data_IF_395230491748
#
_entry.id   IF_395230491748
#
_cell.length_a   1.000
_cell.length_b   1.000
_cell.length_c   1.000
_cell.angle_alpha   90.00
_cell.angle_beta   90.00
_cell.angle_gamma   90.00
#
_symmetry.space_group_name_H-M   'P 1'
#
loop_
_entity.id
_entity.type
_entity.pdbx_description
1 polymer ?
#
# COMPACT_ATOMS: atom_id res chain seq x y z
N UNK A 1 -4.69 -17.24 -6.52
CA UNK A 1 -5.11 -15.82 -6.44
C UNK A 1 -5.86 -15.11 -7.22
N UNK A 2 -7.17 -15.05 -7.48
CA UNK A 2 -7.99 -14.13 -8.22
C UNK A 2 -7.25 -12.41 -8.61
N UNK A 3 -8.49 -11.99 -9.21
CA UNK A 3 -7.66 -10.68 -9.79
C UNK A 3 -8.05 -9.66 -8.70
N UNK A 4 -9.19 -10.02 -7.99
CA UNK A 4 -9.47 -9.06 -6.93
C UNK A 4 -8.98 -9.27 -5.61
N UNK A 5 -8.29 -10.64 -5.33
CA UNK A 5 -7.13 -10.98 -4.53
C UNK A 5 -6.00 -9.97 -4.56
N UNK A 6 -5.70 -10.13 -5.92
CA UNK A 6 -5.04 -9.61 -6.08
C UNK A 6 -4.89 -7.57 -5.74
N UNK A 7 -5.76 -7.23 -6.74
CA UNK A 7 -6.23 -5.90 -6.23
C UNK A 7 -5.76 -5.35 -4.73
N UNK A 8 -6.64 -6.36 -4.12
CA UNK A 8 -6.40 -6.13 -2.61
C UNK A 8 -5.53 -5.83 -2.13
N UNK A 9 -4.52 -6.59 -2.35
CA UNK A 9 -3.09 -6.72 -1.89
C UNK A 9 -2.29 -5.60 -2.53
N UNK A 10 -2.28 -5.36 -3.86
CA UNK A 10 -1.40 -3.75 -3.83
C UNK A 10 -1.95 -2.74 -3.41
N UNK A 11 -3.39 -2.55 -3.64
CA UNK A 11 -3.63 -1.19 -2.51
C UNK A 11 -3.48 -1.67 -0.70
N UNK A 12 -3.67 -2.68 -0.65
CA UNK A 12 -3.26 -3.00 0.82
C UNK A 12 -1.54 -2.51 1.35
N UNK A 13 -0.68 -2.81 0.34
CA UNK A 13 0.74 -2.68 0.54
C UNK A 13 0.69 -0.95 -0.15
N UNK A 14 0.29 -0.61 -0.83
CA UNK A 14 0.46 0.62 -1.13
C UNK A 14 -0.06 1.77 0.01
N UNK A 15 -1.16 1.46 0.73
CA UNK A 15 -1.42 2.04 2.18
C UNK A 15 -0.56 1.86 2.98
N UNK A 16 -0.52 0.47 3.58
CA UNK A 16 0.61 -0.19 3.95
C UNK A 16 2.34 0.51 4.13
N UNK A 17 2.60 0.88 2.90
CA UNK A 17 4.30 1.81 2.38
C UNK A 17 4.19 3.30 2.91
N UNK A 18 2.54 3.95 2.96
CA UNK A 18 2.26 4.98 3.28
C UNK A 18 2.18 5.48 4.60
N UNK A 19 1.81 4.13 5.04
CA UNK A 19 1.96 4.22 6.44
C UNK A 19 3.29 4.65 7.54
N UNK A 20 3.64 3.31 7.22
CA UNK A 20 4.90 3.34 7.30
C UNK A 20 6.41 4.19 6.80
N UNK A 21 6.06 5.22 6.31
CA UNK A 21 6.81 6.32 5.28
C UNK A 21 6.00 7.42 6.10
N UNK A 22 4.99 7.61 7.18
CA UNK A 22 4.87 9.10 7.53
C UNK A 22 4.79 9.04 9.25
N UNK A 23 5.68 9.45 9.53
CA UNK A 23 5.60 8.89 11.30
C UNK A 23 3.98 9.37 11.93
N UNK A 24 3.24 10.46 11.47
CA UNK A 24 1.71 11.05 12.26
C UNK A 24 1.22 9.61 11.69
N UNK A 25 0.91 9.34 10.56
CA UNK A 25 0.14 7.99 10.05
C UNK A 25 0.34 6.89 10.88
N UNK A 26 1.73 6.95 11.23
CA UNK A 26 1.45 5.08 11.92
C UNK A 26 1.27 5.06 13.67
N UNK A 27 1.78 6.82 14.07
CA UNK A 27 0.97 7.23 15.22
C UNK A 27 -0.20 6.77 15.13
N UNK A 28 -1.54 7.50 14.48
CA UNK A 28 -2.79 7.49 13.92
C UNK A 28 -3.54 5.86 13.60
N UNK A 29 -2.20 4.75 13.24
CA UNK A 29 -3.03 3.72 12.98
C UNK A 29 -2.68 2.83 14.46
N UNK A 30 -1.65 3.22 15.17
CA UNK A 30 -1.26 2.87 16.47
C UNK A 30 -2.70 3.00 17.24
N UNK A 31 -3.36 4.10 17.06
CA UNK A 31 -3.97 4.68 18.25
C UNK A 31 -5.72 4.05 17.61
N UNK A 32 -5.49 3.78 16.38
CA UNK A 32 -6.94 3.01 16.03
C UNK A 32 -6.79 1.65 16.36
N UNK A 33 -5.34 1.23 15.82
CA UNK A 33 -5.44 -0.81 16.45
C UNK A 33 -5.23 -0.33 17.83
N UNK A 34 -5.10 0.29 18.78
CA UNK A 34 -5.45 0.34 20.33
C UNK A 34 -6.73 0.43 20.94
N UNK A 35 -7.41 1.18 19.98
CA UNK A 35 -8.50 1.68 20.31
C UNK A 35 -9.82 0.69 19.92
N UNK A 36 -9.36 -0.59 18.96
CA UNK A 36 -10.27 -1.37 18.83
C UNK A 36 -9.58 -2.56 19.98
N UNK A 37 -10.89 -3.77 20.08
CA UNK A 37 -10.17 -4.27 20.83
C UNK A 37 -9.39 -5.56 20.96
N UNK A 38 -8.38 -5.52 21.47
CA UNK A 38 -7.36 -6.25 21.08
C UNK A 38 -7.79 -7.89 21.13
N UNK A 39 -8.67 -8.38 21.58
CA UNK A 39 -9.02 -9.63 21.60
C UNK A 39 -9.70 -10.00 19.75
N UNK A 40 -9.81 -9.06 19.17
CA UNK A 40 -10.59 -9.17 17.76
C UNK A 40 -9.30 -9.96 17.17
N UNK A 41 -9.83 -10.67 16.46
CA UNK A 41 -9.25 -12.23 15.32
C UNK A 41 -8.65 -10.82 14.12
N UNK A 42 -8.91 -9.84 14.10
CA UNK A 42 -8.25 -8.79 13.15
C UNK A 42 -6.77 -8.24 13.19
N UNK A 43 -6.41 -8.71 14.74
CA UNK A 43 -5.28 -8.18 15.49
C UNK A 43 -4.50 -9.16 15.60
N UNK A 44 -4.77 -10.25 15.70
CA UNK A 44 -3.73 -11.60 15.73
C UNK A 44 -2.74 -11.47 14.31
N UNK A 45 -1.91 -10.84 13.91
CA UNK A 45 -1.06 -10.46 13.20
C UNK A 45 0.80 -10.83 13.78
N UNK A 46 0.62 -10.72 15.02
CA UNK A 46 1.92 -10.64 15.94
C UNK A 46 2.59 -12.78 15.68
N UNK A 47 1.56 -13.86 15.43
CA UNK A 47 1.70 -14.73 15.42
C UNK A 47 2.22 -15.55 14.12
N UNK A 48 2.00 -14.17 13.01
CA UNK A 48 2.60 -14.37 11.66
C UNK A 48 3.48 -13.97 11.25
N UNK A 49 4.54 -13.05 12.02
CA UNK A 49 5.62 -12.25 11.67
C UNK A 49 6.67 -13.78 11.79
N UNK A 50 7.73 -13.55 10.79
CA UNK A 50 9.00 -14.23 10.79
C UNK A 50 10.02 -14.06 11.68
N UNK A 51 10.51 -15.52 11.99
CA UNK A 51 11.38 -15.08 13.54
C UNK A 51 10.54 -14.02 14.46
N UNK A 52 9.79 -13.83 15.15
CA UNK A 52 8.97 -12.85 15.36
C UNK A 52 9.90 -13.05 17.04
N UNK A 53 10.59 -13.80 17.62
CA UNK A 53 11.12 -13.60 19.13
C UNK A 53 12.34 -12.52 18.86
N UNK A 54 12.84 -12.15 17.56
CA UNK A 54 14.21 -11.58 17.37
C UNK A 54 13.38 -9.71 17.07
N UNK A 55 12.03 -9.67 16.88
CA UNK A 55 11.57 -8.18 16.78
C UNK A 55 11.20 -7.74 18.28
N UNK A 56 11.82 -6.18 18.65
CA UNK A 56 11.03 -5.85 19.56
C UNK A 56 9.55 -5.32 19.62
N UNK A 57 9.19 -5.20 20.58
CA UNK A 57 7.50 -5.33 21.18
C UNK A 57 6.87 -4.16 19.95
N UNK A 58 7.86 -2.82 19.75
CA UNK A 58 7.36 -1.91 19.30
C UNK A 58 7.22 -1.86 17.81
N UNK A 59 7.97 -2.44 17.17
CA UNK A 59 8.66 -2.92 15.79
C UNK A 59 7.20 -3.71 15.57
N UNK A 60 6.22 -4.70 16.37
CA UNK A 60 5.41 -5.68 16.34
C UNK A 60 3.89 -4.91 16.16
N UNK A 61 4.86 -3.47 17.03
CA UNK A 61 3.13 -3.12 17.40
C UNK A 61 3.09 -2.41 15.94
N UNK A 62 4.43 -1.12 15.55
CA UNK A 62 3.84 -0.30 14.74
C UNK A 62 3.39 -1.16 13.02
N UNK A 63 4.31 -2.40 13.22
CA UNK A 63 3.99 -3.66 11.83
C UNK A 63 2.62 -3.63 11.70
N UNK A 64 1.84 -4.65 12.73
CA UNK A 64 0.65 -4.86 13.03
C UNK A 64 -0.73 -3.68 13.27
N UNK A 65 -0.10 -2.44 13.70
CA UNK A 65 -1.34 -1.00 13.26
C UNK A 65 -1.01 -1.14 12.05
N UNK A 66 0.13 -0.70 11.16
CA UNK A 66 0.05 -0.42 9.77
C UNK A 66 -0.79 -1.48 8.94
N UNK A 67 -0.39 -2.22 9.44
CA UNK A 67 -1.21 -3.50 8.29
C UNK A 67 -2.89 -3.90 8.74
N UNK A 68 -3.23 -3.65 10.15
CA UNK A 68 -4.70 -3.38 10.00
C UNK A 68 -5.34 -2.34 9.59
N UNK A 69 -4.41 -1.42 9.47
CA UNK A 69 -5.22 -0.10 8.96
C UNK A 69 -5.10 0.04 7.46
N UNK A 70 -4.00 -0.77 6.65
CA UNK A 70 -4.12 -1.27 5.79
C UNK A 70 -5.25 -1.43 5.03
N UNK A 71 -5.53 -2.50 6.01
CA UNK A 71 -6.72 -3.58 5.82
C UNK A 71 -8.19 -2.49 5.60
N UNK A 72 -8.00 -1.97 6.63
CA UNK A 72 -9.56 -1.05 6.84
C UNK A 72 -9.69 -0.02 6.05
N UNK A 73 -8.60 0.81 5.23
CA UNK A 73 -8.94 1.59 4.29
C UNK A 73 -8.94 0.97 2.74
N UNK A 74 -8.54 -0.58 2.78
CA UNK A 74 -9.19 -0.91 1.48
C UNK A 74 -10.38 -1.55 1.83
N UNK A 75 -11.10 -1.96 2.44
CA UNK A 75 -12.05 -2.34 2.94
C UNK A 75 -13.57 -1.49 2.87
N UNK A 76 -12.77 -0.16 3.09
CA UNK A 76 -13.63 1.11 3.43
C UNK A 76 -14.45 1.22 2.04
N UNK A 77 -13.22 1.31 1.24
CA UNK A 77 -14.13 1.23 -0.59
C UNK A 77 -15.15 0.78 -1.15
N UNK A 78 -15.67 -0.09 -0.14
CA UNK A 78 -16.70 -1.12 -0.78
C UNK A 78 -17.85 -1.05 0.00
N UNK A 79 -18.50 0.37 -0.09
CA UNK A 79 -19.39 0.75 0.95
C UNK A 79 -20.56 -0.22 0.35
N UNK A 80 -21.42 -0.96 1.66
CA UNK A 80 -22.29 -1.76 1.51
C UNK A 80 -22.40 -3.22 0.78
N UNK A 81 -21.10 -3.94 1.06
CA UNK A 81 -20.67 -5.00 0.12
C UNK A 81 -21.85 -6.05 0.00
N UNK A 82 -21.78 -6.53 -0.93
CA UNK A 82 -22.71 -8.28 -1.35
C UNK A 82 -21.67 -9.12 -0.26
N UNK A 83 -22.79 -10.57 0.07
CA UNK A 83 -22.27 -11.35 0.47
C UNK A 83 -21.19 -11.93 -0.47
N UNK A 84 -21.06 -11.98 -1.93
CA UNK A 84 -19.92 -11.94 -2.83
C UNK A 84 -18.68 -11.43 -2.40
N UNK A 85 -18.96 -9.82 -2.26
CA UNK A 85 -17.97 -9.12 -2.20
C UNK A 85 -17.42 -9.13 -0.59
N UNK A 86 -18.45 -9.60 0.17
CA UNK A 86 -17.96 -9.69 1.75
C UNK A 86 -16.80 -11.29 1.94
N UNK A 87 -17.11 -12.28 0.93
CA UNK A 87 -15.88 -13.38 0.92
C UNK A 87 -14.93 -13.15 0.07
N UNK A 88 -15.19 -12.27 -0.89
CA UNK A 88 -13.74 -12.23 -1.48
C UNK A 88 -12.66 -10.99 -0.42
N UNK A 89 -13.79 -9.84 0.13
CA UNK A 89 -12.58 -9.44 1.29
C UNK A 89 -12.00 -10.37 2.10
N UNK A 90 -12.83 -11.34 2.63
CA UNK A 90 -12.24 -12.42 3.28
C UNK A 90 -11.24 -12.91 2.81
N UNK A 91 -11.46 -13.57 2.12
CA UNK A 91 -10.31 -14.26 1.30
C UNK A 91 -8.91 -13.84 1.08
N UNK A 92 -9.36 -12.43 0.69
CA UNK A 92 -7.96 -11.39 0.26
C UNK A 92 -7.61 -11.13 1.12
N UNK A 93 -8.03 -10.75 2.51
CA UNK A 93 -7.74 -10.32 4.08
C UNK A 93 -6.83 -11.64 4.34
N UNK A 94 -7.28 -12.87 4.07
CA UNK A 94 -6.72 -14.06 4.76
C UNK A 94 -5.43 -14.22 4.01
N UNK A 95 -5.35 -14.47 2.73
CA UNK A 95 -4.18 -14.49 1.80
C UNK A 95 -3.16 -13.49 2.18
N UNK A 96 -3.51 -12.26 2.32
CA UNK A 96 -2.17 -10.56 3.22
C UNK A 96 -1.78 -11.04 4.40
N UNK A 97 -2.42 -11.98 5.25
CA UNK A 97 -2.31 -12.19 6.45
C UNK A 97 -1.45 -13.55 6.54
N UNK A 98 -1.59 -14.49 5.96
CA UNK A 98 -1.12 -15.85 6.31
C UNK A 98 -0.04 -15.99 5.13
N UNK A 99 -0.61 -15.29 3.78
CA UNK A 99 1.09 -15.69 2.87
C UNK A 99 1.64 -14.82 2.80
N UNK A 100 1.49 -13.34 3.04
CA UNK A 100 2.23 -11.98 2.45
C UNK A 100 2.43 -11.47 3.81
N UNK A 101 2.11 -11.84 4.84
CA UNK A 101 3.10 -11.50 6.20
C UNK A 101 4.08 -12.45 6.45
N UNK A 102 4.61 -13.02 6.85
CA UNK A 102 5.47 -13.88 6.46
C UNK A 102 7.10 -13.19 5.72
N UNK A 103 6.23 -13.13 4.28
CA UNK A 103 7.09 -12.55 2.92
C UNK A 103 7.26 -11.54 3.13
N UNK A 104 6.72 -10.37 3.40
CA UNK A 104 7.05 -8.68 4.19
C UNK A 104 7.63 -8.80 5.40
N UNK A 105 8.06 -10.00 6.49
CA UNK A 105 8.90 -9.82 7.57
C UNK A 105 9.63 -10.86 7.15
N UNK A 106 9.94 -11.24 6.22
CA UNK A 106 11.52 -12.10 6.12
C UNK A 106 12.55 -11.44 5.63
N UNK A 107 13.80 -11.78 6.00
CA UNK A 107 15.22 -11.29 5.60
C UNK A 107 15.30 -9.71 6.36
N UNK A 108 14.43 -9.11 7.67
CA UNK A 108 14.99 -7.63 7.55
C UNK A 108 16.14 -7.49 8.50
N UNK A 109 16.50 -5.81 8.64
CA UNK A 109 17.72 -5.62 8.71
C UNK A 109 17.43 -5.59 10.52
N UNK A 110 18.08 -6.30 11.91
CA UNK A 110 17.56 -5.77 12.70
C UNK A 110 18.10 -3.96 12.97
N UNK A 111 18.53 -3.67 12.52
CA UNK A 111 19.06 -2.18 13.15
C UNK A 111 17.52 -1.24 12.44
N UNK A 112 16.97 -1.97 11.32
CA UNK A 112 15.39 -0.98 11.13
C UNK A 112 14.45 -1.79 9.96
N UNK A 113 14.11 -2.94 10.88
CA UNK A 113 13.52 -3.74 10.65
C UNK A 113 11.87 -3.08 9.83
N UNK A 114 11.11 -2.23 9.98
CA UNK A 114 10.19 -1.48 9.60
C UNK A 114 10.81 -1.16 7.92
N UNK A 115 12.07 0.03 7.67
CA UNK A 115 12.41 0.25 6.47
C UNK A 115 13.00 -1.22 5.85
N UNK A 116 12.97 -2.29 5.87
CA UNK A 116 13.37 -3.41 5.08
C UNK A 116 11.77 -4.33 5.03
N UNK A 117 10.79 -4.14 5.78
CA UNK A 117 9.60 -4.60 5.62
C UNK A 117 8.61 -3.49 4.34
N UNK A 118 9.27 -2.46 4.35
CA UNK A 118 9.00 -1.67 3.22
C UNK A 118 9.06 -1.91 1.87
N UNK A 119 10.79 -2.20 2.07
CA UNK A 119 11.10 -2.33 0.53
C UNK A 119 10.48 -3.70 0.50
N UNK A 120 10.47 -4.90 1.17
CA UNK A 120 9.53 -6.14 0.85
C UNK A 120 8.34 -5.71 0.13
N UNK A 121 7.70 -4.72 0.76
CA UNK A 121 6.33 -4.21 0.27
C UNK A 121 6.38 -3.70 -1.15
N UNK A 122 7.50 -3.46 -1.43
CA UNK A 122 7.60 -2.20 -2.53
C UNK A 122 7.27 -3.32 -3.24
N UNK A 123 8.52 -4.73 -3.54
CA UNK A 123 9.34 -5.24 -4.41
C UNK A 123 7.86 -6.11 -4.62
N UNK A 124 6.96 -7.10 -3.85
CA UNK A 124 6.29 -7.31 -3.62
C UNK A 124 4.71 -6.92 -4.63
N UNK A 125 4.87 -5.61 -4.01
CA UNK A 125 3.71 -4.77 -4.64
C UNK A 125 4.25 -4.66 -6.57
N UNK A 126 5.40 -4.31 -6.53
CA UNK A 126 5.58 -4.51 -8.18
C UNK A 126 5.35 -5.95 -8.76
N UNK A 127 5.87 -6.81 -8.16
CA UNK A 127 5.57 -7.72 -9.07
C UNK A 127 4.04 -8.72 -9.04
N UNK A 128 3.11 -8.03 -8.14
CA UNK A 128 1.75 -8.33 -8.54
C UNK A 128 1.28 -7.64 -9.71
N UNK A 129 1.14 -6.12 -9.98
CA UNK A 129 1.28 -4.75 -11.01
C UNK A 129 1.67 -5.76 -12.13
N UNK A 130 2.73 -6.86 -12.31
CA UNK A 130 3.55 -6.22 -13.22
C UNK A 130 2.94 -7.83 -13.98
N UNK A 131 2.64 -8.59 -13.54
CA UNK A 131 1.32 -10.26 -13.33
C UNK A 131 0.15 -9.52 -13.64
N UNK A 132 -0.55 -8.44 -13.11
CA UNK A 132 -1.49 -8.14 -13.58
C UNK A 132 -1.85 -7.43 -15.04
N UNK A 133 -0.82 -6.77 -15.59
CA UNK A 133 -0.35 -5.98 -16.63
C UNK A 133 -0.52 -7.84 -18.14
N UNK A 134 0.58 -8.56 -17.71
CA UNK A 134 0.28 -10.12 -18.26
C UNK A 134 -0.71 -10.99 -18.74
N UNK A 135 -1.50 -10.63 -17.60
CA UNK A 135 -2.62 -11.62 -17.97
C UNK A 135 -4.15 -10.64 -18.76
N UNK A 136 -3.34 -9.11 -19.10
CA UNK A 136 -4.10 -8.75 -20.50
C UNK A 136 -3.90 -9.34 -21.67
N UNK A 137 -4.30 -9.49 -22.41
CA UNK A 137 -3.73 -9.96 -23.75
C UNK A 137 -3.90 -8.57 -24.79
N UNK A 138 -2.55 -8.24 -25.20
CA UNK A 138 -2.49 -7.02 -25.63
C UNK A 138 -3.51 -7.08 -26.77
N UNK A 139 -4.92 -6.83 -26.70
CA UNK A 139 -6.05 -6.54 -27.61
C UNK A 139 -6.93 -6.29 -27.16
N UNK A 140 -7.12 -4.63 -26.97
CA UNK A 140 -8.54 -3.85 -27.27
C UNK A 140 -8.88 -2.40 -27.31
N UNK A 141 -9.22 -2.31 -28.24
CA UNK A 141 -9.59 -0.55 -28.52
C UNK A 141 -10.62 0.32 -27.64
N UNK A 142 -10.80 -0.22 -26.70
CA UNK A 142 -11.44 0.60 -25.77
C UNK A 142 -10.64 1.16 -24.18
N UNK A 143 -10.71 2.34 -24.64
CA UNK A 143 -10.53 3.38 -23.97
C UNK A 143 -10.84 2.92 -22.12
N UNK A 144 -10.25 2.70 -21.32
CA UNK A 144 -10.96 2.21 -19.98
C UNK A 144 -10.91 3.42 -19.18
N UNK A 145 -12.05 4.06 -18.65
CA UNK A 145 -11.49 5.41 -17.58
C UNK A 145 -10.83 5.25 -16.31
N UNK A 146 -10.64 4.02 -15.90
CA UNK A 146 -9.49 3.59 -14.85
C UNK A 146 -8.10 3.10 -15.56
N UNK A 147 -7.65 4.34 -15.75
CA UNK A 147 -6.54 4.59 -15.91
C UNK A 147 -5.65 5.01 -14.41
N UNK A 148 -5.11 3.96 -13.80
CA UNK A 148 -4.18 4.34 -12.84
C UNK A 148 -3.37 5.39 -12.66
N UNK A 149 -3.19 6.04 -11.71
CA UNK A 149 -2.89 7.05 -11.58
C UNK A 149 -2.05 7.51 -12.65
N UNK A 150 -1.83 8.64 -13.05
CA UNK A 150 -0.61 8.68 -14.29
C UNK A 150 0.78 9.51 -13.35
N UNK A 151 1.72 8.66 -12.96
CA UNK A 151 2.60 9.32 -12.40
C UNK A 151 3.29 10.59 -12.79
N UNK A 152 2.94 11.60 -12.61
CA UNK A 152 3.63 13.38 -13.06
C UNK A 152 4.69 12.97 -12.73
N UNK A 153 6.27 12.78 -13.69
CA UNK A 153 7.32 12.80 -14.20
C UNK A 153 7.15 14.34 -14.31
N UNK A 154 6.82 15.46 -13.01
CA UNK A 154 7.21 16.81 -13.40
C UNK A 154 8.88 16.91 -14.05
N UNK A 155 8.97 16.78 -15.48
CA UNK A 155 10.38 17.34 -15.60
C UNK A 155 10.02 18.96 -15.87
N UNK A 156 10.98 19.87 -15.03
CA UNK A 156 11.53 20.92 -14.98
C UNK A 156 12.30 20.92 -16.32
N UNK A 157 11.53 21.65 -17.56
CA UNK A 157 12.26 22.07 -18.96
C UNK A 157 12.27 24.28 -18.23
N UNK A 158 13.43 24.34 -17.50
CA UNK A 158 13.77 25.42 -17.83
C UNK A 158 14.26 26.16 -19.41
N UNK A 159 13.21 27.14 -19.62
CA UNK A 159 13.09 27.86 -20.73
C UNK A 159 13.20 29.08 -20.17
N UNK A 160 14.70 29.62 -20.47
CA UNK A 160 15.22 30.86 -20.19
C UNK A 160 14.72 31.65 -21.25
N UNK A 161 14.09 32.96 -21.88
CA UNK A 161 13.81 33.65 -23.14
C UNK A 161 13.86 35.27 -22.94
N UNK A 162 14.60 35.87 -22.44
CA UNK A 162 14.74 37.24 -22.15
C UNK A 162 13.41 37.58 -23.22
N UNK A 163 12.63 38.68 -22.67
CA UNK A 163 11.78 39.88 -23.24
C UNK A 163 12.36 41.03 -23.18
N UNK A 164 13.39 41.84 -23.82
CA UNK A 164 13.13 42.82 -24.06
C UNK A 164 12.03 43.76 -24.18
N UNK A 165 11.98 44.63 -22.95
CA UNK A 165 10.63 45.73 -22.53
C UNK A 165 10.60 46.66 -23.74
N UNK A 166 10.07 46.74 -25.09
CA UNK A 166 10.27 47.90 -25.88
C UNK A 166 9.42 48.95 -25.04
N UNK A 167 9.81 49.84 -24.47
CA UNK A 167 9.63 51.05 -24.21
C UNK A 167 8.82 51.98 -25.48
N UNK A 168 7.85 52.13 -25.95
CA UNK A 168 7.01 53.16 -26.68
C UNK A 168 7.25 54.67 -25.86
N UNK A 169 8.01 55.20 -26.87
CA UNK A 169 7.85 56.76 -27.35
C UNK A 169 7.59 57.29 -28.58
N UNK A 170 6.57 57.63 -29.06
CA UNK A 170 6.21 58.84 -30.34
C UNK A 170 5.07 59.77 -29.44
N UNK A 171 4.98 60.72 -29.97
CA UNK A 171 5.27 61.69 -31.30
C UNK A 171 7.10 62.26 -31.15
#
# INVERSE_FOLDING_TARGET
>A
MTRFERNFLINSLMFFETILSVDKKLEDAIHHFTQGHCENPRYQINSRITDADDWSKEDKLKLTSAIAEAIALVSEKYENPTSEITEQIQSARNILLDDYVPLLTANTNPENRLKSVRENSIQIRKELITKLKEEVPYKSQFENPYVLFPFVAATVAVAATAASVLFSNKP
#
